data_IF_981457458703
#
_entry.id   IF_981457458703
#
_cell.length_a   1.000
_cell.length_b   1.000
_cell.length_c   1.000
_cell.angle_alpha   90.00
_cell.angle_beta   90.00
_cell.angle_gamma   90.00
#
_symmetry.space_group_name_H-M   'P 1'
#
loop_
_entity.id
_entity.type
_entity.pdbx_description
1 polymer ?
#
# COMPACT_ATOMS: atom_id res chain seq x y z
N UNK A 1 -12.22 18.59 -2.19
CA UNK A 1 -11.03 18.45 -3.08
C UNK A 1 -11.50 17.06 -4.04
N UNK A 2 -11.72 17.44 -4.95
CA UNK A 2 -11.64 16.08 -6.19
C UNK A 2 -10.65 15.60 -6.29
N UNK A 3 -10.64 13.86 -6.12
CA UNK A 3 -9.45 13.01 -6.14
C UNK A 3 -10.06 12.41 -7.33
N UNK A 4 -8.87 11.46 -8.13
CA UNK A 4 -8.72 10.44 -9.01
C UNK A 4 -9.36 9.33 -8.59
N UNK A 5 -10.32 8.54 -9.19
CA UNK A 5 -10.94 7.50 -8.84
C UNK A 5 -9.99 5.98 -9.44
N UNK A 6 -9.20 6.18 -10.41
CA UNK A 6 -7.84 5.88 -11.22
C UNK A 6 -7.48 6.57 -12.60
N UNK A 7 -6.18 5.88 -12.84
CA UNK A 7 -5.73 6.08 -13.81
C UNK A 7 -6.36 5.65 -15.30
N UNK A 8 -6.49 6.02 -16.66
CA UNK A 8 -7.02 6.08 -17.53
C UNK A 8 -6.05 4.98 -18.79
N UNK A 9 -5.05 6.53 -18.54
CA UNK A 9 -4.17 6.37 -19.26
C UNK A 9 -2.91 7.09 -19.16
N UNK A 10 -1.74 6.39 -19.65
CA UNK A 10 -0.50 6.90 -19.16
C UNK A 10 0.77 7.51 -20.59
N UNK A 11 1.05 8.28 -20.45
CA UNK A 11 1.35 8.48 -21.75
C UNK A 11 2.88 9.45 -21.51
N UNK A 12 4.08 8.81 -22.20
CA UNK A 12 4.81 9.40 -22.04
C UNK A 12 5.73 9.52 -23.07
N UNK A 13 5.94 10.68 -23.44
CA UNK A 13 6.55 11.57 -24.72
C UNK A 13 7.83 11.06 -25.29
N UNK A 14 8.72 10.83 -24.25
CA UNK A 14 9.79 10.34 -24.32
C UNK A 14 10.69 9.79 -23.29
N UNK A 15 11.11 8.50 -23.65
CA UNK A 15 11.92 7.68 -23.28
C UNK A 15 13.12 7.06 -23.94
N UNK A 16 14.28 6.89 -23.14
CA UNK A 16 15.36 6.26 -23.74
C UNK A 16 15.99 7.54 -24.76
N UNK A 17 16.30 9.00 -24.38
CA UNK A 17 16.63 9.96 -24.74
C UNK A 17 15.42 10.30 -26.13
N UNK A 18 14.90 10.20 -25.91
CA UNK A 18 13.56 10.61 -27.01
C UNK A 18 13.12 10.05 -28.07
N UNK A 19 13.48 8.69 -28.33
CA UNK A 19 13.53 7.49 -29.37
C UNK A 19 12.35 6.55 -29.01
N UNK A 20 11.36 6.85 -27.99
CA UNK A 20 10.05 6.01 -27.53
C UNK A 20 9.01 7.03 -27.30
N UNK A 21 7.83 7.15 -28.00
CA UNK A 21 6.85 7.42 -27.02
C UNK A 21 6.23 6.33 -26.50
N UNK A 22 5.38 6.35 -25.50
CA UNK A 22 4.66 5.09 -25.12
C UNK A 22 3.30 6.10 -24.52
N UNK A 23 2.03 4.95 -25.20
CA UNK A 23 0.47 5.33 -24.78
C UNK A 23 0.10 4.29 -24.21
N UNK A 24 -0.28 4.23 -22.72
CA UNK A 24 -0.77 3.05 -22.35
C UNK A 24 -2.47 3.04 -21.62
N UNK A 25 -2.68 2.75 -21.90
CA UNK A 25 -4.23 2.10 -21.37
C UNK A 25 -4.57 1.72 -20.32
N UNK A 26 -4.98 2.13 -19.01
CA UNK A 26 -5.40 1.19 -18.08
C UNK A 26 -6.08 0.69 -17.80
N UNK A 27 -6.49 -0.65 -17.31
CA UNK A 27 -7.61 -0.64 -16.72
C UNK A 27 -8.08 -0.11 -15.62
N UNK A 28 -9.01 -0.52 -14.48
CA UNK A 28 -9.82 0.44 -13.46
C UNK A 28 -8.99 -0.09 -12.04
N UNK A 29 -8.34 -1.57 -12.55
CA UNK A 29 -8.42 -2.59 -11.06
C UNK A 29 -7.06 -2.84 -10.92
N UNK A 30 -6.70 -3.70 -12.15
CA UNK A 30 -5.10 -4.16 -11.89
C UNK A 30 -4.78 -4.21 -13.58
N UNK A 31 -3.42 -3.87 -13.38
CA UNK A 31 -2.52 -3.82 -14.46
C UNK A 31 -1.03 -4.31 -14.58
N UNK A 32 -1.16 -5.23 -15.28
CA UNK A 32 0.09 -5.65 -15.47
C UNK A 32 1.35 -5.33 -16.80
N UNK A 33 2.52 -4.90 -16.42
CA UNK A 33 3.48 -4.63 -17.18
C UNK A 33 4.51 -5.79 -17.03
N UNK A 34 4.64 -6.49 -18.43
CA UNK A 34 5.38 -7.52 -17.83
C UNK A 34 6.41 -7.47 -19.34
N UNK A 35 7.42 -8.22 -19.08
CA UNK A 35 8.40 -8.31 -20.23
C UNK A 35 9.81 -8.66 -19.84
N UNK A 36 10.90 -9.00 -20.73
CA UNK A 36 12.23 -9.38 -20.51
C UNK A 36 12.93 -8.51 -19.25
N UNK A 37 13.59 -8.37 -18.71
CA UNK A 37 14.56 -8.19 -17.34
C UNK A 37 15.60 -7.14 -19.12
N UNK A 38 15.34 -5.64 -18.75
CA UNK A 38 16.25 -4.70 -19.23
C UNK A 38 15.60 -4.35 -19.78
N UNK A 39 14.24 -4.35 -20.27
CA UNK A 39 13.24 -3.68 -21.24
C UNK A 39 12.59 -2.43 -20.78
N UNK A 40 12.44 -2.09 -19.39
CA UNK A 40 12.67 -0.61 -19.16
C UNK A 40 11.50 -0.43 -18.39
N UNK A 41 10.71 -1.97 -17.80
CA UNK A 41 9.37 -1.38 -17.16
C UNK A 41 9.81 -1.13 -15.74
N UNK A 42 10.56 -0.99 -15.25
CA UNK A 42 10.84 -0.31 -14.00
C UNK A 42 11.15 1.51 -14.38
N UNK A 43 11.85 1.80 -15.49
CA UNK A 43 12.27 3.03 -15.60
C UNK A 43 10.20 3.76 -16.22
N UNK A 44 9.75 2.72 -16.72
CA UNK A 44 8.39 3.34 -17.35
C UNK A 44 7.94 3.87 -15.80
N UNK A 45 7.55 2.43 -14.97
CA UNK A 45 6.79 3.30 -13.37
C UNK A 45 7.59 4.50 -12.86
N UNK A 46 9.25 4.01 -12.65
CA UNK A 46 9.75 5.23 -12.18
C UNK A 46 9.42 7.02 -12.17
N UNK A 47 9.45 6.43 -13.92
CA UNK A 47 8.92 8.11 -14.64
C UNK A 47 7.61 8.37 -14.46
N UNK A 48 6.71 8.13 -14.21
CA UNK A 48 5.06 7.83 -13.97
C UNK A 48 5.52 8.50 -12.07
N UNK A 49 6.09 7.40 -11.58
CA UNK A 49 6.01 8.03 -9.34
C UNK A 49 6.80 9.34 -10.13
N UNK A 50 8.17 9.79 -10.14
CA UNK A 50 8.35 10.75 -10.50
C UNK A 50 7.70 11.80 -10.95
N UNK A 51 6.57 11.76 -12.45
CA UNK A 51 5.63 12.68 -12.55
C UNK A 51 4.81 13.06 -11.02
N UNK A 52 4.43 11.99 -10.54
CA UNK A 52 3.40 12.36 -9.39
C UNK A 52 4.14 12.78 -8.19
N UNK A 53 5.31 12.49 -7.99
CA UNK A 53 6.03 13.26 -6.63
C UNK A 53 6.16 14.40 -7.06
N UNK A 54 6.03 14.91 -8.13
CA UNK A 54 6.27 16.44 -8.36
C UNK A 54 5.69 17.57 -7.72
N UNK A 55 4.72 17.22 -7.02
CA UNK A 55 3.61 17.74 -5.58
C UNK A 55 2.97 18.66 -6.91
N UNK A 56 1.98 19.25 -6.25
CA UNK A 56 0.42 20.18 -7.04
C UNK A 56 -0.76 19.81 -7.40
N UNK A 57 -1.55 20.52 -7.92
CA UNK A 57 -2.75 20.35 -8.66
C UNK A 57 -2.74 19.34 -10.16
N UNK A 58 -2.85 18.51 -9.92
CA UNK A 58 -2.82 17.57 -11.83
C UNK A 58 -4.41 18.50 -12.33
N UNK A 59 -3.68 18.71 -13.90
CA UNK A 59 -2.47 18.40 -14.81
C UNK A 59 -1.27 19.20 -14.52
N UNK A 60 -1.20 20.32 -13.80
CA UNK A 60 -0.10 21.38 -14.31
C UNK A 60 1.17 21.19 -13.69
N UNK A 61 1.73 19.99 -12.76
CA UNK A 61 2.46 19.74 -12.38
C UNK A 61 2.83 18.79 -12.85
N UNK A 62 2.58 18.23 -14.09
CA UNK A 62 3.23 17.08 -14.58
C UNK A 62 4.90 16.78 -15.22
N UNK A 63 5.53 16.29 -14.36
CA UNK A 63 7.10 16.73 -14.88
C UNK A 63 6.97 16.56 -17.00
N UNK A 64 7.84 16.69 -17.43
CA UNK A 64 8.04 17.24 -18.45
C UNK A 64 8.14 15.62 -19.64
N UNK A 65 7.34 15.60 -20.51
CA UNK A 65 6.79 14.18 -20.85
C UNK A 65 6.46 13.46 -20.17
N UNK A 66 5.70 13.58 -19.30
CA UNK A 66 4.34 12.42 -18.65
C UNK A 66 3.32 13.30 -18.83
N UNK A 67 1.96 12.48 -19.31
CA UNK A 67 0.72 12.46 -19.15
C UNK A 67 -0.31 11.50 -18.75
N UNK A 68 -1.18 11.94 -17.96
CA UNK A 68 -1.64 11.20 -16.87
C UNK A 68 -3.25 11.32 -17.71
N UNK A 69 -4.30 10.80 -18.22
CA UNK A 69 -5.36 11.34 -17.86
C UNK A 69 -6.16 10.14 -17.19
N UNK A 70 -6.86 10.86 -16.00
CA UNK A 70 -7.73 10.48 -14.72
C UNK A 70 -9.28 10.31 -15.35
N UNK A 71 -9.68 9.57 -14.34
CA UNK A 71 -11.28 9.92 -13.95
C UNK A 71 -11.71 9.94 -12.39
N UNK A 72 -12.49 11.04 -12.70
CA UNK A 72 -13.52 11.85 -13.52
C UNK A 72 -11.96 12.95 -13.87
N UNK A 73 -12.09 13.14 -15.35
CA UNK A 73 -11.70 13.63 -16.09
C UNK A 73 -10.93 15.36 -15.22
N UNK A 74 -12.42 15.80 -14.52
CA UNK A 74 -11.66 17.17 -13.51
C UNK A 74 -11.17 16.50 -12.30
N UNK A 75 -10.69 15.57 -11.96
CA UNK A 75 -9.81 15.35 -11.11
C UNK A 75 -8.66 16.22 -10.81
N UNK A 76 -8.48 16.91 -9.43
CA UNK A 76 -7.34 17.29 -9.21
C UNK A 76 -6.26 16.94 -8.18
N UNK A 77 -6.40 15.79 -7.92
CA UNK A 77 -5.53 15.02 -7.05
C UNK A 77 -5.53 13.60 -7.03
N UNK A 78 -4.54 13.06 -7.16
CA UNK A 78 -4.42 11.52 -7.11
C UNK A 78 -3.82 10.76 -5.69
N UNK A 79 -3.99 10.08 -5.10
CA UNK A 79 -3.29 9.36 -4.14
C UNK A 79 -2.83 8.24 -4.22
N UNK A 80 -2.08 8.04 -4.09
CA UNK A 80 -0.93 6.65 -4.34
C UNK A 80 0.02 6.24 -3.71
N UNK A 81 0.41 4.98 -3.68
CA UNK A 81 1.79 4.51 -2.99
C UNK A 81 2.18 3.98 -4.23
N UNK A 82 3.75 3.69 -3.26
CA UNK A 82 4.70 2.92 -4.52
C UNK A 82 5.89 1.51 -3.20
N UNK A 83 5.33 0.14 -3.86
CA UNK A 83 6.03 -0.54 -3.24
C UNK A 83 6.81 -1.18 -4.07
N UNK A 84 7.90 -1.02 -3.46
CA UNK A 84 9.74 -1.65 -4.56
C UNK A 84 9.98 -2.45 -4.35
N UNK A 85 9.96 -3.12 -4.86
CA UNK A 85 10.24 -4.95 -5.46
C UNK A 85 11.85 -5.04 -5.06
N UNK A 86 12.26 -4.67 -4.43
CA UNK A 86 13.68 -4.63 -3.95
C UNK A 86 13.90 -4.13 -2.50
N UNK A 87 14.22 -4.95 -1.48
CA UNK A 87 14.36 -4.40 -0.33
C UNK A 87 16.07 -4.12 0.00
N UNK A 88 15.50 -2.50 0.23
CA UNK A 88 17.32 -2.13 0.39
C UNK A 88 17.85 -1.72 1.74
N UNK A 89 18.56 -1.64 1.88
CA UNK A 89 18.90 -0.96 3.34
C UNK A 89 19.30 0.64 3.52
N UNK A 90 18.52 0.60 4.73
CA UNK A 90 18.49 2.20 5.31
C UNK A 90 20.18 2.31 5.48
N UNK A 91 20.26 3.50 4.29
CA UNK A 91 21.65 4.12 4.27
C UNK A 91 21.75 4.57 5.23
N UNK A 92 21.00 5.15 6.61
CA UNK A 92 21.33 5.94 7.82
C UNK A 92 20.51 5.33 9.00
N UNK A 93 21.22 3.93 9.03
CA UNK A 93 20.84 3.35 10.28
C UNK A 93 21.06 4.36 12.08
N UNK A 94 22.29 5.19 11.63
CA UNK A 94 22.77 5.89 12.86
C UNK A 94 22.04 6.99 12.94
N UNK A 95 21.09 7.51 12.15
CA UNK A 95 20.46 8.60 12.31
C UNK A 95 18.86 8.01 12.99
N UNK A 96 18.30 6.72 12.77
CA UNK A 96 17.20 6.48 12.72
C UNK A 96 17.31 5.78 14.37
N UNK A 97 18.48 5.10 14.64
CA UNK A 97 18.41 4.70 15.49
C UNK A 97 18.71 5.80 17.02
N UNK A 98 18.46 6.50 16.53
CA UNK A 98 19.32 7.77 17.81
C UNK A 98 17.55 8.23 17.73
N UNK A 99 16.75 8.19 17.01
CA UNK A 99 15.00 8.83 17.42
C UNK A 99 14.49 7.95 18.33
N UNK A 100 14.66 6.93 18.49
CA UNK A 100 14.09 5.56 19.73
C UNK A 100 14.76 4.05 19.45
N UNK A 101 14.79 3.66 20.52
CA UNK A 101 14.73 2.25 21.01
C UNK A 101 13.90 0.62 19.87
N UNK A 102 13.21 1.32 19.88
CA UNK A 102 12.29 0.96 18.84
C UNK A 102 12.07 0.72 17.57
N UNK A 103 13.10 1.63 17.13
CA UNK A 103 13.40 1.49 15.80
C UNK A 103 14.79 1.01 15.37
N UNK A 104 15.54 0.24 16.51
CA UNK A 104 16.72 -0.72 16.18
C UNK A 104 16.65 -1.80 15.15
N UNK A 105 15.44 -2.03 14.88
CA UNK A 105 14.89 -3.56 14.50
C UNK A 105 14.66 -3.13 12.87
N UNK A 106 14.48 -1.82 12.59
CA UNK A 106 14.42 -1.57 11.43
C UNK A 106 15.83 -1.39 10.31
N UNK A 107 16.06 -2.33 9.70
CA UNK A 107 17.04 -2.74 8.99
C UNK A 107 16.81 -2.35 7.12
N UNK A 108 15.82 -2.28 6.62
CA UNK A 108 15.14 -1.60 5.19
C UNK A 108 14.44 -1.24 4.98
N UNK A 109 14.14 -0.67 3.45
CA UNK A 109 13.17 0.25 3.11
C UNK A 109 11.26 -0.38 3.36
N UNK A 110 11.68 -1.84 3.54
CA UNK A 110 10.18 -2.77 3.56
C UNK A 110 9.71 -2.11 5.22
N UNK A 111 10.89 -2.48 5.81
CA UNK A 111 10.84 -2.68 7.71
C UNK A 111 9.90 -1.04 7.95
N UNK A 112 10.77 -0.09 6.85
CA UNK A 112 10.30 1.32 7.26
C UNK A 112 8.92 1.43 6.88
N UNK A 113 8.63 1.02 5.54
CA UNK A 113 7.17 1.18 5.30
C UNK A 113 6.58 0.14 6.10
N UNK A 114 6.97 -1.28 6.72
CA UNK A 114 6.00 -1.53 7.35
C UNK A 114 5.33 -0.75 8.90
N UNK A 115 6.85 -0.13 9.28
CA UNK A 115 6.59 0.89 10.30
C UNK A 115 5.44 1.74 10.30
N UNK A 116 5.63 2.73 9.30
CA UNK A 116 4.30 3.39 8.96
C UNK A 116 2.90 2.56 8.92
N UNK A 117 2.78 1.38 8.14
CA UNK A 117 1.49 1.22 7.83
C UNK A 117 1.23 0.39 8.92
N UNK A 118 1.66 -0.36 9.92
CA UNK A 118 1.45 -0.84 11.31
C UNK A 118 0.60 0.48 12.83
N UNK A 119 1.60 1.66 12.11
CA UNK A 119 0.92 2.97 13.01
C UNK A 119 -0.99 3.27 12.30
N UNK A 120 -0.85 3.49 11.07
CA UNK A 120 -2.37 3.62 10.23
C UNK A 120 -3.28 2.48 10.59
N UNK A 121 -2.51 1.17 10.81
CA UNK A 121 -3.22 -0.29 10.89
C UNK A 121 -4.06 -0.04 12.30
N UNK A 122 -3.59 0.53 13.02
CA UNK A 122 -3.17 1.36 14.69
C UNK A 122 -4.90 1.90 14.71
N UNK A 123 -4.61 3.05 14.23
CA UNK A 123 -5.59 4.10 13.98
C UNK A 123 -6.75 3.31 12.90
N UNK A 124 -6.50 2.43 12.18
CA UNK A 124 -7.89 2.10 11.18
C UNK A 124 -8.44 0.69 12.07
N UNK A 125 -7.60 0.42 13.27
CA UNK A 125 -8.22 -0.81 14.35
C UNK A 125 -9.46 0.41 15.49
N UNK A 126 -8.48 1.73 16.18
CA UNK A 126 -9.55 1.96 16.64
C UNK A 126 -10.88 2.94 15.79
N UNK A 127 -10.59 3.23 14.76
CA UNK A 127 -12.08 3.48 13.99
C UNK A 127 -13.17 2.31 13.88
N UNK A 128 -12.56 1.38 13.60
CA UNK A 128 -13.59 0.33 13.51
C UNK A 128 -13.78 0.15 14.61
N UNK A 129 -13.40 0.08 15.69
CA UNK A 129 -13.70 -0.50 17.27
C UNK A 129 -14.93 0.89 17.35
N UNK A 130 -14.21 2.40 17.06
CA UNK A 130 -15.83 2.98 17.44
C UNK A 130 -16.68 2.89 17.01
N UNK A 131 -16.75 2.54 15.48
CA UNK A 131 -17.66 2.42 14.25
C UNK A 131 -18.83 1.39 15.21
N UNK A 132 -18.30 0.25 15.49
CA UNK A 132 -18.49 -0.97 15.92
C UNK A 132 -19.54 -0.59 17.31
N UNK A 133 -19.02 -0.18 18.16
CA UNK A 133 -19.47 0.14 19.64
C UNK A 133 -20.73 1.56 19.18
N UNK A 134 -20.60 2.33 18.44
CA UNK A 134 -21.54 3.21 18.49
C UNK A 134 -22.61 2.32 17.72
N UNK A 135 -22.53 1.42 16.50
CA UNK A 135 -23.35 0.65 15.64
C UNK A 135 -24.12 -0.27 17.03
N UNK A 136 -23.63 -0.45 17.96
CA UNK A 136 -24.54 -1.64 18.88
C UNK A 136 -24.94 -0.41 19.80
N UNK A 137 -24.84 0.29 20.06
CA UNK A 137 -25.41 1.49 21.27
C UNK A 137 -26.32 2.08 20.38
N UNK A 138 -26.86 1.98 19.80
CA UNK A 138 -27.85 2.18 18.85
C UNK A 138 -28.85 1.48 18.75
N UNK A 139 -28.86 0.52 19.10
CA UNK A 139 -30.16 -1.01 19.99
C UNK A 139 -31.06 -0.90 18.70
N UNK A 140 -30.47 -1.04 17.45
CA UNK A 140 -31.09 -1.23 15.90
C UNK A 140 -31.04 -2.60 16.15
N UNK A 141 -32.21 -3.67 15.66
CA UNK A 141 -32.25 -5.05 15.69
C UNK A 141 -31.25 -5.34 14.28
N UNK A 142 -30.48 -4.83 13.60
CA UNK A 142 -29.36 -5.14 12.65
C UNK A 142 -28.45 -5.04 13.17
N UNK A 143 -28.06 -4.27 14.75
CA UNK A 143 -26.55 -3.41 15.19
C UNK A 143 -25.65 -5.16 14.70
N UNK A 144 -25.52 -6.24 15.01
CA UNK A 144 -25.04 -7.25 15.22
C UNK A 144 -24.48 -7.82 13.95
N UNK A 145 -25.04 -7.55 12.97
CA UNK A 145 -25.02 -7.84 11.15
C UNK A 145 -24.07 -6.74 10.65
N UNK A 146 -24.54 -5.43 10.97
CA UNK A 146 -23.69 -4.13 10.92
C UNK A 146 -22.31 -4.16 11.23
N UNK A 147 -22.04 -4.56 12.24
CA UNK A 147 -21.28 -4.98 13.05
C UNK A 147 -20.39 -5.80 12.34
N UNK A 148 -20.68 -7.04 12.35
CA UNK A 148 -20.10 -8.21 11.07
C UNK A 148 -19.68 -7.22 9.90
N UNK A 149 -20.59 -6.69 9.05
CA UNK A 149 -19.68 -5.76 7.93
C UNK A 149 -18.95 -4.95 8.29
N UNK A 150 -18.46 -4.38 9.47
CA UNK A 150 -18.01 -3.23 10.18
C UNK A 150 -16.35 -4.22 9.64
N UNK A 151 -16.71 -5.35 10.63
CA UNK A 151 -15.54 -6.10 10.87
C UNK A 151 -14.66 -6.84 9.78
N UNK A 152 -15.52 -7.20 8.77
CA UNK A 152 -15.30 -7.76 7.91
C UNK A 152 -13.79 -7.82 6.77
N UNK A 153 -13.76 -6.57 6.10
CA UNK A 153 -12.42 -6.39 5.82
C UNK A 153 -11.19 -6.63 6.63
N UNK A 154 -11.08 -6.48 7.56
CA UNK A 154 -10.26 -6.97 8.80
C UNK A 154 -9.80 -8.67 8.81
N UNK A 155 -11.00 -9.09 9.07
CA UNK A 155 -11.10 -10.60 9.15
C UNK A 155 -10.77 -11.33 7.67
N UNK A 156 -11.25 -10.79 6.68
CA UNK A 156 -10.75 -11.38 5.03
C UNK A 156 -9.22 -10.85 5.07
N UNK A 157 -9.02 -9.62 5.28
CA UNK A 157 -7.17 -9.43 5.57
C UNK A 157 -6.39 -10.29 6.58
N UNK A 158 -7.21 -10.83 7.37
CA UNK A 158 -6.00 -11.87 8.14
C UNK A 158 -6.32 -12.85 7.78
N UNK A 159 -7.56 -13.74 6.98
CA UNK A 159 -7.49 -14.93 6.52
C UNK A 159 -6.44 -14.91 5.17
N UNK A 160 -6.48 -14.22 4.44
CA UNK A 160 -6.03 -14.01 3.55
C UNK A 160 -4.24 -14.30 3.53
N UNK A 161 -3.62 -13.56 4.36
CA UNK A 161 -2.29 -13.53 4.79
C UNK A 161 -2.15 -14.67 5.94
N UNK A 162 -2.93 -15.38 5.97
CA UNK A 162 -2.85 -16.60 6.68
C UNK A 162 -2.60 -17.91 5.71
N UNK A 163 -3.87 -17.68 4.57
CA UNK A 163 -3.21 -18.33 3.50
C UNK A 163 -2.15 -17.84 2.85
N UNK A 164 -1.51 -17.14 2.71
CA UNK A 164 -0.58 -16.61 1.99
C UNK A 164 0.56 -17.92 2.31
N UNK A 165 0.48 -17.23 4.22
CA UNK A 165 1.97 -17.75 4.65
C UNK A 165 1.54 -19.47 5.16
N UNK A 166 0.86 -19.92 4.68
CA UNK A 166 0.25 -21.17 5.52
C UNK A 166 1.55 -22.34 4.96
N UNK A 167 2.21 -22.13 3.82
CA UNK A 167 3.83 -22.97 3.73
C UNK A 167 4.92 -22.59 4.24
N UNK A 168 4.86 -21.73 5.26
CA UNK A 168 6.04 -21.08 5.95
C UNK A 168 5.26 -21.52 7.23
N UNK A 169 4.24 -22.04 7.84
CA UNK A 169 3.66 -22.09 9.16
C UNK A 169 3.34 -20.70 10.09
N UNK A 170 3.35 -19.67 9.39
CA UNK A 170 3.42 -18.43 9.92
C UNK A 170 1.70 -17.94 10.15
N UNK A 171 0.99 -17.96 11.14
CA UNK A 171 -0.18 -17.31 11.09
C UNK A 171 -0.50 -16.21 11.77
N UNK A 172 -1.10 -14.72 11.56
CA UNK A 172 -1.15 -13.83 11.96
C UNK A 172 -1.87 -13.65 13.08
N UNK A 173 -1.67 -13.23 14.59
CA UNK A 173 -1.93 -12.97 16.14
C UNK A 173 -3.55 -12.37 15.68
N UNK A 174 -4.25 -12.71 15.93
CA UNK A 174 -5.19 -11.69 16.07
C UNK A 174 -6.10 -10.93 16.51
N UNK A 175 -5.19 -11.25 18.07
CA UNK A 175 -5.64 -10.32 19.18
C UNK A 175 -5.02 -9.42 19.38
N UNK A 176 -3.79 -8.89 19.33
CA UNK A 176 -2.76 -7.72 19.43
C UNK A 176 -3.36 -6.70 18.66
N UNK A 177 -3.19 -5.66 19.12
CA UNK A 177 -3.23 -4.58 17.99
C UNK A 177 -1.62 -4.15 17.26
N UNK A 178 -0.65 -4.38 17.02
CA UNK A 178 0.07 -4.97 16.29
C UNK A 178 -0.21 -6.20 15.24
N UNK A 179 0.38 -5.67 14.32
CA UNK A 179 1.02 -6.88 13.42
C UNK A 179 1.43 -7.94 13.67
N UNK A 180 1.17 -8.97 14.50
CA UNK A 180 2.73 -10.11 14.57
C UNK A 180 2.22 -11.43 14.09
N UNK A 181 3.13 -12.29 14.44
CA UNK A 181 3.07 -13.60 13.47
C UNK A 181 3.22 -14.75 14.92
N UNK A 182 2.73 -16.35 14.81
CA UNK A 182 2.97 -16.82 15.20
C UNK A 182 3.48 -18.02 14.51
N UNK A 183 4.59 -18.45 14.73
CA UNK A 183 5.38 -19.91 14.07
C UNK A 183 5.99 -20.40 14.96
N UNK A 184 5.92 -22.44 15.43
CA UNK A 184 6.25 -23.10 15.82
C UNK A 184 6.30 -22.52 17.49
N UNK A 185 5.51 -21.81 17.95
CA UNK A 185 5.12 -21.47 19.30
C UNK A 185 6.23 -20.44 19.44
N UNK A 186 6.87 -19.69 18.56
CA UNK A 186 7.11 -18.35 19.03
C UNK A 186 6.39 -16.96 18.17
N UNK A 187 6.76 -15.72 18.98
CA UNK A 187 6.18 -14.69 18.26
C UNK A 187 7.22 -14.22 17.49
N UNK A 188 6.57 -13.67 15.96
CA UNK A 188 7.29 -12.97 15.44
C UNK A 188 6.99 -11.70 14.91
N UNK A 189 7.94 -10.59 15.07
CA UNK A 189 7.78 -9.77 14.44
C UNK A 189 7.35 -9.17 12.86
N UNK A 190 6.67 -8.23 12.41
CA UNK A 190 6.46 -8.41 10.84
C UNK A 190 8.17 -8.20 10.27
N UNK A 191 8.99 -7.29 10.92
CA UNK A 191 10.34 -7.00 10.17
C UNK A 191 11.39 -8.46 10.26
N UNK A 192 10.64 -9.87 10.73
CA UNK A 192 11.46 -10.81 10.93
C UNK A 192 10.75 -11.70 9.21
N UNK A 193 9.95 -11.19 8.97
CA UNK A 193 9.69 -12.17 7.53
C UNK A 193 10.76 -11.72 6.48
N UNK A 194 10.36 -12.59 5.29
CA UNK A 194 11.10 -12.98 4.35
C UNK A 194 10.53 -11.78 3.94
N UNK A 195 11.18 -10.92 2.81
CA UNK A 195 11.56 -9.69 1.80
C UNK A 195 9.89 -9.76 1.18
N UNK A 196 9.66 -11.20 0.70
CA UNK A 196 8.73 -11.54 -0.64
C UNK A 196 7.46 -11.14 0.35
N UNK A 197 7.31 -11.80 1.75
CA UNK A 197 6.11 -11.75 2.77
C UNK A 197 6.39 -10.46 3.29
N UNK A 198 7.47 -9.62 3.39
CA UNK A 198 6.81 -8.51 3.70
C UNK A 198 6.33 -7.70 2.86
N UNK A 199 6.76 -7.85 1.34
CA UNK A 199 6.07 -6.99 -0.16
C UNK A 199 4.90 -7.53 0.32
N UNK A 200 4.05 -8.81 0.36
CA UNK A 200 2.85 -9.13 0.23
C UNK A 200 1.54 -8.24 1.48
N UNK A 201 3.05 -8.50 2.49
CA UNK A 201 1.78 -7.95 3.78
C UNK A 201 1.90 -5.95 3.66
N UNK A 202 2.95 -5.46 3.11
CA UNK A 202 2.47 -4.10 2.58
C UNK A 202 1.36 -4.10 1.72
N UNK A 203 1.43 -4.45 1.05
CA UNK A 203 0.61 -4.75 -0.32
C UNK A 203 -1.04 -4.89 0.16
N UNK A 204 -1.08 -5.79 1.36
CA UNK A 204 -2.68 -6.56 1.51
C UNK A 204 -2.82 -5.08 3.12
N UNK A 205 -1.66 -4.94 3.30
CA UNK A 205 -2.03 -3.94 4.08
C UNK A 205 -2.27 -2.55 4.18
N UNK A 206 -1.99 -2.12 2.57
CA UNK A 206 -2.22 -0.48 2.49
C UNK A 206 -3.50 -0.76 1.88
N UNK A 207 -4.29 -2.09 1.13
CA UNK A 207 -5.21 -2.39 0.61
C UNK A 207 -6.24 -1.96 1.62
N UNK A 208 -5.76 -2.71 2.84
CA UNK A 208 -7.07 -2.92 4.28
C UNK A 208 -7.39 -1.05 4.77
N UNK A 209 -6.19 -0.68 4.81
CA UNK A 209 -5.76 0.80 5.20
C UNK A 209 -6.44 1.56 4.66
N UNK A 210 -6.52 1.53 3.01
CA UNK A 210 -6.93 2.63 1.96
C UNK A 210 -8.53 2.41 1.53
N UNK A 211 -9.28 0.95 1.85
CA UNK A 211 -10.25 0.92 1.76
C UNK A 211 -11.54 2.15 1.69
N UNK A 212 -12.17 2.11 0.78
CA UNK A 212 -13.48 2.71 0.85
C UNK A 212 -12.57 4.40 0.06
N UNK A 213 -11.53 4.74 -0.03
CA UNK A 213 -10.77 5.92 -0.77
C UNK A 213 -10.03 5.56 -1.81
N UNK A 214 -10.47 6.18 -2.81
CA UNK A 214 -9.81 6.16 -4.16
C UNK A 214 -8.11 6.14 -3.92
N UNK A 215 -7.72 4.86 -4.34
CA UNK A 215 -6.25 4.57 -4.55
C UNK A 215 -5.52 4.43 -5.55
N UNK A 216 -4.35 4.44 -6.05
CA UNK A 216 -3.57 3.65 -7.04
C UNK A 216 -2.50 3.13 -6.37
N UNK A 217 -1.68 2.09 -6.60
CA UNK A 217 -0.78 1.30 -6.45
C UNK A 217 0.40 1.08 -7.53
N UNK A 218 1.54 1.50 -6.84
CA UNK A 218 2.64 1.13 -7.95
C UNK A 218 3.19 0.03 -7.61
#
# INVERSE_FOLDING_TARGET
MKYAEYIKQIEIDSLWSGKRHVVWNLDRQVNILSGINGVGKSTILNKVVKGLSAGGEFPSHMLKGVRLKVQPDDAKWIRYDVIRSFDRPLWNLDAVSKLNTSLSDLATELDMQLFFLQRKYLDYQVNIGNRIIACLQDGRPDAALEAQRISAPKKTFQDLIDDLFSETGKTIIRTENEIRFSQIGEILSPYQLSSGEKQMLVILLTVLIEDHQPYVLF
#
